data_IF_069184240319
#
_entry.id   IF_069184240319
#
_cell.length_a   1.000
_cell.length_b   1.000
_cell.length_c   1.000
_cell.angle_alpha   90.00
_cell.angle_beta   90.00
_cell.angle_gamma   90.00
#
_symmetry.space_group_name_H-M   'P 1'
#
loop_
_entity.id
_entity.type
_entity.pdbx_description
1 polymer ?
#
# COMPACT_ATOMS: atom_id res chain seq x y z
N UNK A 1 -9.71 30.59 -5.46
CA UNK A 1 -8.98 29.78 -5.95
C UNK A 1 -9.44 28.18 -6.10
N UNK A 2 -9.23 28.25 -6.76
CA UNK A 2 -10.32 26.77 -7.42
C UNK A 2 -10.00 25.64 -5.98
N UNK A 3 -11.07 24.88 -5.31
CA UNK A 3 -10.49 23.89 -4.96
C UNK A 3 -9.88 23.15 -5.48
N UNK A 4 -8.38 22.73 -5.58
CA UNK A 4 -7.95 21.21 -6.46
C UNK A 4 -8.72 20.51 -5.52
N UNK A 5 -8.95 19.38 -6.30
CA UNK A 5 -10.27 18.14 -5.82
C UNK A 5 -8.95 17.22 -5.78
N UNK A 6 -8.95 16.14 -4.73
CA UNK A 6 -7.76 14.95 -4.68
C UNK A 6 -8.00 14.36 -5.74
N UNK A 7 -7.18 14.32 -6.51
CA UNK A 7 -6.57 12.69 -7.25
C UNK A 7 -5.75 11.73 -6.78
N UNK A 8 -6.46 10.74 -7.25
CA UNK A 8 -5.84 9.16 -6.95
C UNK A 8 -4.66 9.08 -8.66
N UNK A 9 -3.63 8.97 -8.77
CA UNK A 9 -2.67 8.15 -9.64
C UNK A 9 -2.52 7.04 -9.49
N UNK A 10 -2.76 6.06 -10.76
CA UNK A 10 -2.10 4.74 -10.43
C UNK A 10 -1.10 4.64 -11.52
N UNK A 11 0.12 3.63 -10.90
CA UNK A 11 1.18 3.50 -12.04
C UNK A 11 1.37 1.62 -11.99
N UNK A 12 1.13 0.78 -12.92
CA UNK A 12 0.86 -0.08 -12.81
C UNK A 12 3.05 -0.61 -13.25
N UNK A 13 3.50 -1.39 -12.12
CA UNK A 13 4.93 -1.05 -11.90
C UNK A 13 4.95 -2.66 -11.60
N UNK A 14 6.04 -3.45 -12.14
CA UNK A 14 7.11 -4.34 -12.26
C UNK A 14 6.30 -5.71 -12.94
N UNK A 15 6.83 -6.79 -12.92
CA UNK A 15 6.62 -8.01 -14.29
C UNK A 15 5.34 -8.36 -13.38
N UNK A 16 4.75 -8.19 -11.79
CA UNK A 16 3.81 -8.81 -11.52
C UNK A 16 2.66 -7.95 -11.64
N UNK A 17 2.59 -6.89 -12.30
CA UNK A 17 1.38 -6.18 -12.41
C UNK A 17 1.29 -5.25 -11.11
N UNK A 18 2.42 -4.90 -10.31
CA UNK A 18 1.60 -4.30 -8.45
C UNK A 18 1.13 -2.50 -8.69
N UNK A 19 -0.22 -2.64 -8.55
CA UNK A 19 -0.32 -1.44 -8.29
C UNK A 19 0.20 -0.24 -7.22
N UNK A 20 1.10 0.57 -7.58
CA UNK A 20 1.56 1.73 -7.42
C UNK A 20 0.84 3.02 -7.53
N UNK A 21 0.22 3.43 -6.13
CA UNK A 21 -0.81 4.48 -5.81
C UNK A 21 0.09 5.71 -5.71
N UNK A 22 -0.44 7.27 -5.71
CA UNK A 22 -0.31 8.16 -5.56
C UNK A 22 -1.45 9.06 -5.40
N UNK A 23 -1.64 9.28 -3.68
CA UNK A 23 -2.54 10.25 -3.58
C UNK A 23 -2.51 11.57 -2.93
N UNK A 24 -2.80 12.36 -4.01
CA UNK A 24 -2.61 14.01 -4.30
C UNK A 24 -3.64 14.62 -3.82
N UNK A 25 -3.57 15.29 -2.47
CA UNK A 25 -4.41 16.47 -1.75
C UNK A 25 -3.65 17.76 -1.64
N UNK A 26 -4.02 18.71 -2.17
CA UNK A 26 -3.92 20.35 -1.83
C UNK A 26 -2.62 20.44 -2.39
N UNK A 27 -1.84 19.47 -3.43
CA UNK A 27 -0.28 20.00 -4.03
C UNK A 27 0.44 18.96 -2.92
N UNK A 28 -0.14 18.25 -2.28
CA UNK A 28 0.97 16.90 -1.45
C UNK A 28 0.38 16.27 -2.11
N UNK A 29 1.50 14.47 -1.77
CA UNK A 29 1.53 13.33 -2.62
C UNK A 29 1.58 12.37 -1.37
N UNK A 30 1.01 11.26 -0.70
CA UNK A 30 1.35 10.16 -0.69
C UNK A 30 1.57 8.94 -1.60
N UNK A 31 2.74 8.53 -1.91
CA UNK A 31 2.83 7.26 -2.86
C UNK A 31 2.73 5.76 -1.93
N UNK A 32 2.15 5.07 -2.36
CA UNK A 32 1.59 3.89 -2.06
C UNK A 32 2.44 2.73 -2.55
N UNK A 33 3.21 1.70 -2.21
CA UNK A 33 3.60 0.43 -2.65
C UNK A 33 4.25 0.55 -4.18
N UNK A 34 5.18 1.41 -4.28
CA UNK A 34 6.13 1.84 -5.58
C UNK A 34 6.81 0.60 -5.42
N UNK A 35 6.44 -0.30 -6.03
CA UNK A 35 7.28 -2.19 -6.34
C UNK A 35 8.23 -1.78 -7.10
N UNK A 36 8.69 -0.92 -8.43
CA UNK A 36 9.26 -0.62 -9.06
C UNK A 36 9.34 0.55 -9.92
N UNK A 37 10.15 0.67 -10.96
CA UNK A 37 10.29 2.03 -11.87
C UNK A 37 10.49 3.34 -10.93
N UNK A 38 10.64 3.40 -9.44
CA UNK A 38 10.74 4.60 -8.28
C UNK A 38 11.03 5.99 -9.30
N UNK A 39 12.22 5.99 -9.70
CA UNK A 39 12.97 7.35 -10.96
C UNK A 39 11.49 7.62 -11.55
N UNK A 40 11.39 6.37 -12.67
CA UNK A 40 9.97 7.19 -13.23
C UNK A 40 8.09 7.54 -12.58
N UNK A 41 8.30 7.07 -11.49
CA UNK A 41 7.30 7.40 -10.61
C UNK A 41 7.89 9.01 -10.03
N UNK A 42 8.56 9.22 -9.38
CA UNK A 42 9.11 10.56 -9.18
C UNK A 42 9.11 11.52 -10.56
N UNK A 43 9.66 11.75 -11.77
CA UNK A 43 9.09 12.12 -12.74
C UNK A 43 7.62 12.20 -13.08
N UNK A 44 6.86 11.58 -13.13
CA UNK A 44 5.86 11.52 -13.06
C UNK A 44 4.59 12.37 -12.17
N UNK A 45 5.31 12.87 -11.00
CA UNK A 45 4.94 13.43 -9.78
C UNK A 45 5.81 14.55 -9.62
N UNK A 46 6.06 15.07 -10.58
CA UNK A 46 7.03 16.57 -10.16
C UNK A 46 6.56 17.65 -10.33
N UNK A 47 5.11 17.55 -10.50
CA UNK A 47 4.09 18.75 -10.31
C UNK A 47 3.39 19.11 -9.22
N UNK A 48 3.42 17.71 -8.05
CA UNK A 48 3.34 17.70 -6.57
C UNK A 48 4.73 17.76 -5.45
N UNK A 49 4.57 17.85 -4.28
CA UNK A 49 4.73 17.69 -3.22
C UNK A 49 5.15 16.27 -2.49
N UNK A 50 5.78 14.90 -3.02
CA UNK A 50 5.44 14.03 -2.70
C UNK A 50 6.25 13.86 -0.80
N UNK A 51 5.20 13.67 -0.11
CA UNK A 51 5.30 14.19 1.53
C UNK A 51 5.72 12.90 2.58
N UNK A 52 4.93 11.68 1.68
CA UNK A 52 5.71 10.27 2.41
C UNK A 52 5.09 9.25 1.40
N UNK A 53 6.38 8.01 1.44
CA UNK A 53 6.36 7.16 1.05
C UNK A 53 6.05 6.22 2.01
N UNK A 54 4.91 5.16 1.57
CA UNK A 54 4.27 4.07 2.32
C UNK A 54 4.46 2.74 1.36
N UNK A 55 4.44 1.71 2.35
CA UNK A 55 4.56 0.26 1.58
C UNK A 55 3.73 -0.51 2.49
N UNK A 56 2.49 -1.26 2.35
CA UNK A 56 1.94 -1.89 2.37
C UNK A 56 2.35 -3.01 3.42
N UNK A 57 3.27 -3.22 2.85
CA UNK A 57 4.25 -4.41 3.29
C UNK A 57 5.26 -4.74 2.50
N UNK A 58 6.17 -5.39 2.74
CA UNK A 58 7.90 -5.66 2.46
C UNK A 58 8.12 -6.89 1.60
N UNK A 59 7.18 -6.84 0.10
CA UNK A 59 7.71 -7.85 -0.72
C UNK A 59 8.32 -7.21 -1.38
N UNK A 60 9.43 -7.36 -2.31
CA UNK A 60 10.20 -6.77 -3.07
C UNK A 60 9.55 -6.44 -4.07
N UNK A 61 8.05 -6.48 -4.88
CA UNK A 61 7.46 -6.36 -6.06
C UNK A 61 6.44 -5.06 -5.34
N UNK A 62 6.66 -4.57 -3.98
CA UNK A 62 6.02 -3.31 -3.25
C UNK A 62 7.00 -2.21 -2.64
N UNK A 63 7.61 -2.96 -2.33
CA UNK A 63 9.03 -1.98 -2.34
C UNK A 63 10.20 -1.56 -3.17
N UNK A 64 10.45 -2.75 -4.31
CA UNK A 64 11.51 -2.24 -5.02
C UNK A 64 11.89 -1.23 -5.60
N UNK A 65 10.88 -0.16 -5.63
CA UNK A 65 11.14 0.84 -6.26
C UNK A 65 11.45 2.40 -4.96
N UNK A 66 11.13 2.15 -4.13
CA UNK A 66 10.96 2.32 -2.76
C UNK A 66 12.54 3.76 -2.99
N UNK A 67 13.83 3.09 -2.90
CA UNK A 67 15.05 3.85 -3.05
C UNK A 67 15.23 4.38 -4.33
N UNK A 68 15.27 4.27 -5.01
CA UNK A 68 14.84 5.16 -6.48
C UNK A 68 13.98 6.56 -5.86
N UNK A 69 12.93 6.31 -5.43
CA UNK A 69 11.65 7.56 -5.32
C UNK A 69 11.81 8.06 -4.55
N UNK A 70 12.61 7.47 -3.51
CA UNK A 70 13.31 8.48 -1.82
C UNK A 70 14.05 9.26 -2.73
N UNK A 71 15.29 8.46 -2.83
CA UNK A 71 16.25 9.50 -3.46
C UNK A 71 16.03 10.76 -4.35
N UNK A 72 14.87 10.81 -5.65
CA UNK A 72 14.04 11.54 -6.23
C UNK A 72 13.66 12.62 -5.30
N UNK A 73 12.82 12.51 -4.41
CA UNK A 73 11.71 12.95 -3.44
C UNK A 73 12.60 13.71 -2.32
N UNK A 74 13.30 13.24 -1.88
CA UNK A 74 13.26 13.64 -0.67
C UNK A 74 12.50 13.11 0.80
N UNK A 75 11.17 12.06 0.32
CA UNK A 75 10.89 11.88 0.95
C UNK A 75 10.90 10.92 1.90
N UNK A 76 10.21 10.72 3.09
CA UNK A 76 10.43 10.01 4.40
C UNK A 76 9.77 8.36 3.70
N UNK A 77 10.44 7.31 3.72
CA UNK A 77 10.20 6.00 4.02
C UNK A 77 9.60 5.21 5.03
N UNK A 78 7.84 5.14 4.81
CA UNK A 78 7.13 4.60 5.95
C UNK A 78 6.67 3.36 5.59
N UNK A 79 6.87 1.78 6.66
CA UNK A 79 6.40 0.44 6.57
C UNK A 79 6.09 0.28 8.05
N UNK A 80 5.30 -0.41 8.30
CA UNK A 80 5.13 -1.78 9.62
C UNK A 80 6.54 -2.47 10.14
N UNK A 81 7.11 -2.26 11.17
CA UNK A 81 8.79 -2.56 11.95
C UNK A 81 8.52 -4.13 11.33
N UNK A 82 7.16 -5.16 12.05
CA UNK A 82 7.59 -6.61 11.52
C UNK A 82 8.20 -6.88 9.77
N UNK A 83 7.59 -6.09 8.67
CA UNK A 83 8.16 -6.09 7.46
C UNK A 83 9.46 -5.44 6.98
N UNK A 84 9.87 -4.71 8.04
CA UNK A 84 11.45 -3.48 7.47
C UNK A 84 12.52 -4.52 6.97
N UNK A 85 12.40 -5.54 7.69
CA UNK A 85 13.68 -6.43 7.42
C UNK A 85 13.39 -7.57 5.66
N UNK A 86 12.38 -7.46 5.62
CA UNK A 86 11.65 -8.14 4.56
C UNK A 86 12.16 -7.08 3.37
N UNK A 87 11.46 -6.08 3.66
CA UNK A 87 12.03 -4.73 2.49
C UNK A 87 13.25 -4.77 2.26
N UNK A 88 14.21 -4.50 3.29
CA UNK A 88 15.60 -4.41 3.20
C UNK A 88 16.52 -5.54 2.29
N UNK A 89 15.87 -6.41 1.70
CA UNK A 89 15.73 -7.63 1.04
C UNK A 89 15.42 -7.39 -0.43
N UNK A 90 14.63 -6.53 -0.77
CA UNK A 90 13.78 -6.10 -1.95
C UNK A 90 14.75 -6.91 -3.32
N UNK A 91 15.64 -6.65 -3.23
CA UNK A 91 16.60 -6.64 -4.81
C UNK A 91 17.15 -7.88 -4.62
N UNK A 92 17.36 -8.66 -3.45
CA UNK A 92 17.36 -10.13 -3.19
C UNK A 92 16.30 -10.90 -3.53
N UNK A 93 15.57 -10.58 -3.78
CA UNK A 93 14.13 -11.78 -4.08
C UNK A 93 14.33 -11.77 -5.79
N UNK A 94 13.77 -12.66 -6.29
CA UNK A 94 13.24 -13.02 -7.42
C UNK A 94 12.08 -13.21 -7.88
N UNK A 95 11.60 -12.79 -8.62
CA UNK A 95 9.74 -13.52 -9.16
C UNK A 95 9.95 -13.37 -10.30
N UNK A 96 9.00 -14.66 -11.31
CA UNK A 96 9.56 -14.81 -12.68
C UNK A 96 10.80 -14.65 -13.29
N UNK A 97 11.87 -14.83 -12.25
CA UNK A 97 13.29 -15.27 -13.19
C UNK A 97 13.97 -13.67 -13.45
N UNK A 98 13.50 -12.46 -12.36
CA UNK A 98 14.22 -10.90 -12.07
C UNK A 98 14.02 -10.84 -11.00
N UNK A 99 14.76 -9.97 -10.73
CA UNK A 99 14.82 -9.47 -9.03
C UNK A 99 14.41 -7.96 -9.41
N UNK A 100 14.09 -7.25 -8.51
CA UNK A 100 13.40 -5.90 -8.38
C UNK A 100 14.57 -5.11 -8.52
N UNK A 101 14.25 -3.87 -8.31
CA UNK A 101 15.22 -2.94 -8.55
C UNK A 101 16.68 -2.41 -7.56
N UNK A 102 16.03 -2.58 -6.66
CA UNK A 102 17.31 -2.11 -5.39
C UNK A 102 16.33 -2.59 -4.37
N UNK A 103 17.06 -3.04 -2.96
CA UNK A 103 16.61 -2.97 -1.87
C UNK A 103 16.11 -1.80 -0.99
N UNK A 104 14.51 -2.02 -0.30
CA UNK A 104 14.03 -0.22 0.04
C UNK A 104 15.20 -0.47 1.57
N UNK A 105 15.40 1.45 1.33
CA UNK A 105 16.28 1.86 2.99
C UNK A 105 15.85 1.39 3.46
N UNK A 106 16.62 1.80 4.91
CA UNK A 106 16.14 1.98 6.55
C UNK A 106 14.61 2.72 6.37
N UNK A 107 13.69 2.80 6.72
CA UNK A 107 12.87 3.11 6.90
C UNK A 107 12.58 4.15 8.18
N UNK A 108 12.54 5.52 7.61
CA UNK A 108 12.56 6.71 8.78
C UNK A 108 11.37 6.67 9.86
N UNK A 109 10.20 6.37 9.39
CA UNK A 109 9.19 6.03 9.94
C UNK A 109 8.75 4.52 10.20
N UNK A 110 8.59 4.10 11.43
CA UNK A 110 7.84 2.76 11.75
C UNK A 110 6.22 2.76 11.95
N UNK A 111 5.64 2.12 11.27
CA UNK A 111 4.29 2.35 11.00
C UNK A 111 3.66 1.09 11.86
N UNK A 112 2.60 1.82 12.92
CA UNK A 112 1.60 0.77 14.09
C UNK A 112 0.61 1.03 13.83
N UNK A 113 -0.52 0.45 13.88
CA UNK A 113 -1.52 0.20 14.57
C UNK A 113 -2.11 1.66 15.27
N UNK A 114 -3.65 2.11 14.17
CA UNK A 114 -3.66 4.04 14.68
C UNK A 114 -2.98 4.95 14.28
N UNK A 115 -1.41 4.86 13.54
CA UNK A 115 -1.17 5.73 13.24
C UNK A 115 -1.82 6.22 11.63
N UNK A 116 -1.56 7.41 11.69
CA UNK A 116 -2.14 8.54 10.96
C UNK A 116 -1.43 9.34 10.03
N UNK A 117 -0.87 9.18 8.95
CA UNK A 117 -0.40 9.47 7.94
C UNK A 117 -0.96 10.37 7.20
N UNK A 118 -0.42 12.01 7.05
CA UNK A 118 -1.27 13.58 6.66
C UNK A 118 -1.23 13.57 5.03
N UNK A 119 -1.74 14.13 4.15
CA UNK A 119 -1.70 14.26 2.82
C UNK A 119 -2.42 15.70 2.66
N UNK A 120 -2.10 16.78 2.51
CA UNK A 120 -3.14 17.86 2.44
C UNK A 120 -3.59 17.98 3.33
N UNK A 121 -5.78 17.99 2.68
CA UNK A 121 -6.98 17.70 3.97
C UNK A 121 -7.30 15.92 3.48
N UNK A 122 -6.36 15.70 3.57
CA UNK A 122 -6.99 14.43 3.39
C UNK A 122 -5.62 13.31 4.22
N UNK A 123 -6.07 11.98 5.17
CA UNK A 123 -5.29 11.38 6.09
C UNK A 123 -5.38 9.88 5.65
N UNK A 124 -4.56 9.04 6.48
CA UNK A 124 -4.90 7.81 6.43
C UNK A 124 -4.38 7.15 7.55
N UNK A 125 -5.43 6.50 8.08
CA UNK A 125 -5.02 5.37 9.12
C UNK A 125 -4.58 4.26 9.01
N UNK A 126 -3.66 3.84 9.94
CA UNK A 126 -2.96 2.33 9.65
C UNK A 126 -4.00 1.83 10.82
N UNK A 127 -4.42 0.46 9.79
CA UNK A 127 -4.86 -0.64 10.42
C UNK A 127 -3.85 -1.72 10.01
N UNK A 128 -3.28 -3.03 11.63
CA UNK A 128 -2.43 -3.83 10.97
C UNK A 128 -3.39 -4.50 10.73
N UNK A 129 -2.85 -5.39 9.17
CA UNK A 129 -4.05 -6.61 8.85
C UNK A 129 -2.69 -7.51 8.61
N UNK A 130 -2.20 -8.47 9.58
CA UNK A 130 -0.92 -9.21 8.82
C UNK A 130 -1.78 -10.51 8.71
N UNK A 131 -0.98 -11.60 8.08
CA UNK A 131 -0.96 -12.85 7.49
C UNK A 131 -0.46 -13.02 6.41
N UNK A 132 -0.64 -11.92 5.62
CA UNK A 132 -0.12 -12.32 3.98
C UNK A 132 1.72 -12.12 4.20
N UNK A 133 1.87 -10.99 5.22
CA UNK A 133 3.09 -11.06 5.60
C UNK A 133 2.87 -10.34 7.31
N UNK A 134 4.01 -10.72 8.01
CA UNK A 134 3.50 -10.29 9.60
C UNK A 134 3.04 -9.04 9.75
N UNK A 135 3.70 -7.92 8.63
CA UNK A 135 3.40 -6.42 9.04
C UNK A 135 2.76 -5.50 7.97
N UNK A 136 1.97 -6.69 7.56
CA UNK A 136 0.90 -6.32 6.49
C UNK A 136 0.07 -5.17 7.16
N UNK A 137 -0.63 -4.19 6.41
CA UNK A 137 -1.67 -2.82 6.72
C UNK A 137 -1.71 -2.40 6.18
N UNK A 138 -3.71 -2.32 6.47
CA UNK A 138 -4.30 -1.17 5.52
C UNK A 138 -4.28 0.43 5.91
N UNK A 139 -4.69 1.05 4.87
CA UNK A 139 -4.28 2.53 5.11
C UNK A 139 -6.09 3.43 4.71
N UNK A 140 -6.16 3.40 5.81
CA UNK A 140 -7.78 3.48 5.81
C UNK A 140 -8.05 5.30 5.53
N UNK A 141 -8.63 5.50 4.45
CA UNK A 141 -8.56 6.96 4.26
C UNK A 141 -9.65 7.75 4.86
N UNK A 142 -9.04 9.16 5.44
CA UNK A 142 -10.26 10.00 6.34
C UNK A 142 -9.90 11.23 5.62
N UNK A 143 -10.85 12.41 6.11
CA UNK A 143 -10.55 14.05 5.52
C UNK A 143 -10.96 13.74 4.47
N UNK A 144 -10.59 13.99 3.56
CA UNK A 144 -10.75 14.39 1.85
C UNK A 144 -10.61 13.06 1.02
N UNK A 145 -10.39 11.92 1.53
CA UNK A 145 -9.60 10.51 1.34
C UNK A 145 -10.83 9.68 1.88
N UNK A 146 -11.75 9.98 2.49
CA UNK A 146 -13.14 9.38 3.02
C UNK A 146 -13.71 8.25 2.20
N UNK A 147 -13.55 7.06 2.27
CA UNK A 147 -14.24 6.22 1.21
C UNK A 147 -13.24 5.67 0.40
N UNK A 148 -11.85 5.96 0.91
CA UNK A 148 -11.18 5.05 0.07
C UNK A 148 -9.76 4.64 1.05
N UNK A 149 -9.12 3.18 0.35
CA UNK A 149 -8.48 2.39 1.29
C UNK A 149 -8.02 1.73 0.35
N UNK A 150 -6.42 2.05 0.87
CA UNK A 150 -4.93 1.22 0.08
C UNK A 150 -5.22 -0.57 1.02
N UNK A 151 -5.02 -1.70 0.71
CA UNK A 151 -5.06 -2.57 0.90
C UNK A 151 -3.67 -3.49 0.40
N UNK A 152 -3.53 -3.14 -0.24
CA UNK A 152 -2.15 -4.10 -0.69
C UNK A 152 -2.67 -4.98 -0.95
N UNK A 153 -1.97 -6.42 -0.46
CA UNK A 153 -2.18 -7.67 -0.60
C UNK A 153 -3.00 -8.53 0.44
N UNK A 154 -3.94 -7.94 1.36
CA UNK A 154 -4.59 -7.97 2.35
C UNK A 154 -5.87 -8.89 1.91
N UNK A 155 -6.48 -7.72 0.54
CA UNK A 155 -7.76 -8.41 0.06
C UNK A 155 -7.68 -8.28 -1.28
N UNK A 156 -8.70 -9.41 -1.92
CA UNK A 156 -8.34 -9.00 -3.75
C UNK A 156 -9.71 -9.35 -3.91
N UNK A 157 -10.73 -8.96 -5.07
CA UNK A 157 -11.82 -9.41 -5.61
C UNK A 157 -12.21 -10.86 -5.17
N UNK A 158 -13.17 -11.09 -4.45
CA UNK A 158 -13.31 -12.72 -4.04
C UNK A 158 -12.56 -13.12 -3.59
N UNK A 159 -11.59 -12.77 -3.11
CA UNK A 159 -10.10 -13.50 -2.73
C UNK A 159 -9.06 -12.55 -1.26
N UNK A 160 -8.29 -13.26 -1.13
CA UNK A 160 -7.38 -12.83 -0.14
C UNK A 160 -5.72 -13.02 -0.49
N UNK A 161 -5.06 -12.03 0.03
CA UNK A 161 -3.51 -12.42 -0.43
C UNK A 161 -2.62 -13.95 0.30
N UNK A 162 -1.81 -14.35 -0.73
CA UNK A 162 -1.31 -15.78 -0.39
C UNK A 162 -0.58 -15.63 1.19
N UNK A 163 -0.74 -16.94 1.79
CA UNK A 163 -0.22 -17.19 3.30
C UNK A 163 0.81 -18.16 3.11
N UNK A 164 1.42 -18.51 1.94
CA UNK A 164 2.37 -20.19 1.91
C UNK A 164 3.49 -19.37 1.86
N UNK A 165 3.75 -18.29 1.58
CA UNK A 165 5.29 -17.29 1.89
C UNK A 165 5.39 -17.52 3.49
N UNK A 166 7.17 -17.24 3.22
CA UNK A 166 7.53 -16.88 4.91
C UNK A 166 7.10 -15.75 5.66
N UNK A 167 6.89 -15.89 6.33
CA UNK A 167 6.11 -14.90 7.57
C UNK A 167 4.26 -14.97 7.26
N UNK A 168 3.84 -15.68 6.14
CA UNK A 168 2.47 -15.88 6.17
C UNK A 168 1.35 -16.43 7.07
N UNK A 169 0.30 -16.52 6.99
CA UNK A 169 -0.34 -17.37 8.28
C UNK A 169 -1.80 -16.98 8.05
N UNK A 170 -2.22 -18.07 7.73
CA UNK A 170 -3.71 -18.24 7.49
C UNK A 170 -4.56 -17.89 8.53
N UNK A 171 -4.50 -17.99 9.53
CA UNK A 171 -5.18 -17.95 10.87
C UNK A 171 -5.46 -16.12 11.09
N UNK A 172 -4.30 -15.36 10.71
CA UNK A 172 -3.76 -13.90 11.23
C UNK A 172 -4.86 -13.09 9.82
N UNK A 173 -4.67 -13.77 8.50
CA UNK A 173 -4.97 -13.23 6.91
C UNK A 173 -7.05 -13.52 7.18
N UNK A 174 -7.40 -14.65 8.05
CA UNK A 174 -8.57 -14.61 8.52
C UNK A 174 -9.18 -13.21 9.09
N UNK A 175 -8.01 -13.72 10.73
CA UNK A 175 -8.84 -12.43 11.52
C UNK A 175 -8.82 -11.04 10.88
N UNK A 176 -7.85 -10.92 10.16
CA UNK A 176 -7.33 -9.53 9.91
C UNK A 176 -9.07 -9.15 8.69
N UNK A 177 -8.87 -10.08 7.71
CA UNK A 177 -10.43 -10.31 7.03
C UNK A 177 -11.73 -9.45 7.60
N UNK A 178 -11.54 -10.76 8.66
CA UNK A 178 -13.23 -10.61 9.65
C UNK A 178 -12.94 -8.94 10.34
N UNK A 179 -11.75 -8.47 11.17
CA UNK A 179 -11.24 -7.11 11.05
C UNK A 179 -12.25 -6.01 10.20
N UNK A 180 -11.33 -6.25 9.28
CA UNK A 180 -11.94 -4.87 7.76
C UNK A 180 -13.36 -5.09 7.55
N UNK A 181 -13.74 -6.28 7.78
CA UNK A 181 -15.15 -6.46 7.65
C UNK A 181 -16.20 -5.41 8.36
N UNK A 182 -15.34 -5.69 9.91
CA UNK A 182 -16.50 -5.12 11.14
C UNK A 182 -16.20 -3.57 10.90
N UNK A 183 -15.07 -2.92 10.25
CA UNK A 183 -14.26 -1.84 10.66
C UNK A 183 -14.21 -1.00 9.23
N UNK A 184 -14.45 -1.28 8.06
CA UNK A 184 -14.54 -0.87 7.00
C UNK A 184 -15.75 -0.48 6.44
N UNK A 185 -16.37 0.75 6.02
CA UNK A 185 -17.61 1.34 5.99
C UNK A 185 -17.61 0.45 4.40
N UNK A 186 -19.04 0.30 4.32
CA UNK A 186 -19.42 -0.82 2.93
C UNK A 186 -19.03 -0.02 1.61
N UNK A 187 -19.18 1.53 1.43
CA UNK A 187 -18.93 2.30 0.79
C UNK A 187 -17.63 2.45 0.32
N UNK A 188 -16.62 2.26 0.89
CA UNK A 188 -15.12 2.46 0.63
C UNK A 188 -14.60 1.73 -0.20
N UNK A 189 -14.30 2.26 -1.31
CA UNK A 189 -13.47 1.75 -2.54
C UNK A 189 -11.94 0.97 -2.06
N UNK A 190 -11.79 -0.14 -2.18
CA UNK A 190 -10.54 -1.40 -1.81
C UNK A 190 -9.64 -0.96 -2.87
N UNK A 191 -8.51 -0.21 -2.26
CA UNK A 191 -7.55 -0.20 -3.68
C UNK A 191 -6.26 -1.55 -3.25
N UNK A 192 -6.50 -2.45 -4.66
CA UNK A 192 -5.38 -3.74 -4.28
C UNK A 192 -4.01 -3.44 -4.83
N UNK A 193 -2.84 -4.40 -4.30
CA UNK A 193 -1.83 -4.01 -4.43
C UNK A 193 -1.50 -4.98 -5.83
N UNK A 194 -2.72 -6.17 -6.50
CA UNK A 194 -3.00 -6.59 -7.70
C UNK A 194 -4.15 -5.96 -8.29
N UNK A 195 -4.39 -6.06 -10.10
CA UNK A 195 -5.65 -6.36 -10.73
C UNK A 195 -6.30 -5.02 -10.28
N UNK A 196 -7.55 -5.18 -10.04
CA UNK A 196 -8.70 -4.11 -10.14
C UNK A 196 -8.71 -4.08 -8.70
N UNK A 197 -9.39 -2.79 -8.57
CA UNK A 197 -10.01 -1.81 -7.27
C UNK A 197 -11.41 -2.89 -7.23
N UNK A 198 -11.76 -3.24 -6.15
CA UNK A 198 -13.22 -3.49 -5.43
C UNK A 198 -13.78 -2.63 -4.83
N UNK A 199 -15.15 -3.14 -3.63
CA UNK A 199 -15.80 -2.17 -2.70
C UNK A 199 -16.26 -2.91 -1.51
N UNK A 200 -16.00 -2.61 -0.24
CA UNK A 200 -15.97 -3.04 0.71
C UNK A 200 -17.49 -4.14 0.68
N UNK A 201 -18.67 -3.44 0.51
CA UNK A 201 -20.00 -3.64 -0.24
C UNK A 201 -20.25 -5.08 -0.94
N UNK A 202 -19.30 -5.60 -1.87
CA UNK A 202 -18.95 -6.16 -3.06
C UNK A 202 -18.19 -7.28 -2.54
N UNK A 203 -17.31 -6.76 -1.55
CA UNK A 203 -16.69 -8.12 -0.81
C UNK A 203 -17.70 -9.28 0.42
N UNK A 204 -18.41 -8.06 1.24
CA UNK A 204 -19.17 -8.40 2.03
C UNK A 204 -20.24 -9.84 1.15
N UNK A 205 -20.91 -9.38 0.30
CA UNK A 205 -21.60 -10.25 -0.46
C UNK A 205 -21.05 -11.01 -1.43
N UNK A 206 -19.62 -11.45 -2.12
CA UNK A 206 -18.99 -12.01 -3.24
C UNK A 206 -18.04 -12.62 -2.27
N UNK A 207 -17.69 -12.33 -1.38
CA UNK A 207 -16.01 -12.70 -0.89
C UNK A 207 -16.32 -13.72 0.22
N UNK A 208 -15.93 -15.16 -0.50
CA UNK A 208 -16.44 -16.26 0.54
C UNK A 208 -15.54 -16.42 2.11
N UNK A 209 -14.20 -15.24 2.25
CA UNK A 209 -13.73 -15.54 3.18
C UNK A 209 -13.91 -14.36 4.07
N UNK A 210 -15.20 -13.57 3.85
CA UNK A 210 -15.35 -12.35 4.59
C UNK A 210 -16.93 -13.04 5.51
N UNK A 211 -17.01 -13.91 5.14
CA UNK A 211 -18.66 -14.63 5.35
C UNK A 211 -18.91 -15.35 6.57
#
# INVERSE_FOLDING_TARGET
>A
MAEKNDELRQFVVTPLQTNCYAYVSAGECLVVDPGGSGAAVAEHLADVRVTCVAATHGHGDHVGGVAALVRATGAPFAIHAADAKLAARAGEMSEVGRSYDENAPEPDVLLAEGDVLSVGTATFTVMETPGHTPGGVVLVGGGTAEGVAFVGDTLFPGSHGRTDLAGGDEGQIMASLARMAAEISPETMLLCGHGPSTSMARELVQNPFLR
#
